data_IF_765359863653
#
_entry.id   IF_765359863653
#
_cell.length_a   1.000
_cell.length_b   1.000
_cell.length_c   1.000
_cell.angle_alpha   90.00
_cell.angle_beta   90.00
_cell.angle_gamma   90.00
#
_symmetry.space_group_name_H-M   'P 1'
#
loop_
_entity.id
_entity.type
_entity.pdbx_description
1 polymer ?
#
# COMPACT_ATOMS: atom_id res chain seq x y z
N UNK A 1 -3.68 5.10 16.82
CA UNK A 1 -3.30 3.46 15.50
C UNK A 1 -2.15 2.59 16.69
N UNK A 2 -2.33 1.49 16.37
CA UNK A 2 -2.27 0.16 17.46
C UNK A 2 -0.37 0.56 17.40
N UNK A 3 0.03 1.24 16.57
CA UNK A 3 1.20 1.82 16.86
C UNK A 3 1.27 3.24 17.73
N UNK A 4 1.73 3.97 18.94
CA UNK A 4 1.80 5.04 19.28
C UNK A 4 2.56 5.93 18.50
N UNK A 5 3.93 5.10 18.09
CA UNK A 5 4.74 6.16 17.37
C UNK A 5 4.68 6.56 16.14
N UNK A 6 3.10 6.32 15.64
CA UNK A 6 2.77 6.58 14.51
C UNK A 6 1.82 7.49 14.68
N UNK A 7 1.71 7.78 15.95
CA UNK A 7 0.46 9.79 16.44
C UNK A 7 1.41 10.19 16.72
N UNK A 8 2.74 10.01 17.36
CA UNK A 8 3.87 10.73 17.88
C UNK A 8 5.41 11.09 18.02
N UNK A 9 5.66 10.21 17.15
CA UNK A 9 7.23 9.64 17.08
C UNK A 9 7.44 10.42 15.49
N UNK A 10 6.97 11.29 14.95
CA UNK A 10 7.18 12.33 13.60
C UNK A 10 8.12 13.40 13.79
N UNK A 11 8.92 13.30 12.89
CA UNK A 11 9.73 14.72 13.08
C UNK A 11 9.57 15.84 12.65
N UNK A 12 10.27 16.93 13.00
CA UNK A 12 9.38 18.30 13.39
C UNK A 12 8.73 18.97 12.21
N UNK A 13 8.89 18.91 10.89
CA UNK A 13 8.36 19.23 9.73
C UNK A 13 6.83 18.38 9.70
N UNK A 14 7.45 17.55 9.86
CA UNK A 14 5.44 16.71 9.88
C UNK A 14 4.68 16.88 11.22
N UNK A 15 5.45 17.17 11.98
CA UNK A 15 4.59 17.66 13.44
C UNK A 15 4.02 19.10 12.73
N UNK A 16 4.87 20.26 12.53
CA UNK A 16 4.35 21.79 12.20
C UNK A 16 3.34 21.20 11.21
N UNK A 17 3.58 20.39 9.75
CA UNK A 17 2.38 20.20 8.76
C UNK A 17 1.03 19.80 9.56
N UNK A 18 0.99 18.19 9.83
CA UNK A 18 0.21 18.43 10.89
C UNK A 18 -0.58 18.94 11.71
N UNK A 19 0.13 19.80 12.45
CA UNK A 19 -1.00 20.89 13.13
C UNK A 19 -1.28 22.05 12.40
N UNK A 20 -0.66 22.42 10.99
CA UNK A 20 -0.96 23.56 10.40
C UNK A 20 -2.13 23.05 9.61
N UNK A 21 -2.20 21.78 9.07
CA UNK A 21 -2.95 21.03 7.87
C UNK A 21 -4.61 20.48 8.83
N UNK A 22 -4.22 20.26 10.02
CA UNK A 22 -5.55 19.70 11.09
C UNK A 22 -6.13 20.70 11.69
N UNK A 23 -7.66 20.89 10.97
CA UNK A 23 -8.84 21.46 11.16
C UNK A 23 -9.57 19.81 11.68
N UNK A 24 -8.77 19.37 12.57
CA UNK A 24 -9.25 17.84 13.48
C UNK A 24 -8.35 17.13 13.35
N UNK A 25 -8.21 15.29 13.79
CA UNK A 25 -7.27 14.50 13.80
C UNK A 25 -7.19 14.28 12.22
N UNK A 26 -5.55 14.14 11.78
CA UNK A 26 -5.65 13.85 10.34
C UNK A 26 -5.45 12.01 10.14
N UNK A 27 -6.20 11.53 9.02
CA UNK A 27 -6.35 10.20 8.74
C UNK A 27 -5.02 9.67 8.98
N UNK A 28 -4.97 8.31 9.89
CA UNK A 28 -4.36 7.26 10.06
C UNK A 28 -3.21 7.41 8.74
N UNK A 29 -3.77 7.20 7.57
CA UNK A 29 -2.57 7.01 6.77
C UNK A 29 -1.80 7.99 6.42
N UNK A 30 -2.11 9.15 6.66
CA UNK A 30 -1.04 10.90 6.39
C UNK A 30 0.54 10.38 7.89
N UNK A 31 -0.20 9.95 8.79
CA UNK A 31 0.51 9.99 10.17
C UNK A 31 1.48 8.96 9.47
N UNK A 32 0.92 7.49 9.05
CA UNK A 32 2.04 6.50 8.52
C UNK A 32 2.68 7.26 7.62
N UNK A 33 1.77 7.45 6.84
CA UNK A 33 3.00 7.93 5.46
C UNK A 33 4.34 9.04 5.90
N UNK A 34 3.88 10.20 7.02
CA UNK A 34 4.95 11.10 7.51
C UNK A 34 5.52 10.53 8.76
N UNK A 35 5.37 9.29 9.57
CA UNK A 35 6.73 8.75 10.00
C UNK A 35 7.75 8.41 9.89
N UNK A 36 8.41 7.83 8.97
CA UNK A 36 9.61 7.35 8.24
C UNK A 36 9.25 7.18 6.74
N UNK A 37 9.05 8.43 6.51
CA UNK A 37 8.56 8.73 4.86
C UNK A 37 10.20 7.98 4.06
N UNK A 38 11.39 8.22 3.75
CA UNK A 38 12.30 7.64 3.33
C UNK A 38 12.31 6.20 3.67
N UNK A 39 11.46 5.52 4.37
CA UNK A 39 12.18 3.68 4.24
C UNK A 39 10.78 3.48 3.20
N UNK A 40 9.79 3.71 3.42
CA UNK A 40 8.27 3.44 3.24
C UNK A 40 7.29 4.53 2.03
N UNK A 41 7.01 5.61 2.43
CA UNK A 41 5.88 6.47 2.24
C UNK A 41 6.39 6.89 1.03
N UNK A 42 7.74 7.45 0.56
CA UNK A 42 8.33 8.32 -0.50
C UNK A 42 8.25 7.25 -1.87
N UNK A 43 8.90 6.17 -1.43
CA UNK A 43 9.15 5.21 -3.04
C UNK A 43 7.97 4.24 -3.03
N UNK A 44 6.87 4.18 -2.21
CA UNK A 44 5.26 3.90 -2.78
C UNK A 44 4.93 4.80 -3.19
N UNK A 45 4.76 6.08 -2.95
CA UNK A 45 3.77 7.66 -3.93
C UNK A 45 4.72 7.76 -5.17
N UNK A 46 5.90 7.34 -5.19
CA UNK A 46 6.24 7.23 -6.55
C UNK A 46 5.65 6.75 -7.06
N UNK A 47 5.23 5.29 -6.96
CA UNK A 47 4.79 4.31 -7.84
C UNK A 47 2.86 5.09 -7.95
N UNK A 48 2.33 5.17 -6.20
CA UNK A 48 1.01 5.49 -6.11
C UNK A 48 0.28 6.83 -7.10
N UNK A 49 0.65 7.79 -7.24
CA UNK A 49 0.36 8.97 -7.33
C UNK A 49 0.22 8.12 -9.49
N UNK A 50 1.25 8.08 -10.12
CA UNK A 50 1.36 7.80 -11.61
C UNK A 50 -0.21 6.87 -11.47
N UNK A 51 0.44 5.61 -10.82
CA UNK A 51 -0.85 4.34 -11.01
C UNK A 51 -2.52 5.17 -10.97
N UNK A 52 -2.57 5.94 -10.35
CA UNK A 52 -3.83 6.06 -9.74
C UNK A 52 -4.23 7.76 -10.79
N UNK A 53 -3.25 8.47 -11.28
CA UNK A 53 -3.73 9.97 -11.66
C UNK A 53 -2.62 9.99 -12.65
N UNK A 54 -2.21 9.22 -12.99
CA UNK A 54 -1.14 9.21 -14.64
C UNK A 54 -1.81 9.18 -15.76
N UNK A 55 -1.78 8.97 -17.15
CA UNK A 55 -2.09 8.93 -18.48
C UNK A 55 -1.96 6.81 -17.99
N UNK A 56 -3.54 6.34 -18.26
CA UNK A 56 -3.46 5.19 -18.73
C UNK A 56 -4.97 4.96 -19.24
N UNK A 57 -4.80 3.66 -19.73
CA UNK A 57 -6.30 3.18 -20.52
C UNK A 57 -7.06 3.44 -19.78
N UNK A 58 -7.29 3.31 -18.23
CA UNK A 58 -7.66 3.10 -16.73
C UNK A 58 -8.49 4.51 -16.78
N UNK A 59 -9.90 4.52 -16.43
CA UNK A 59 -10.15 5.95 -16.16
C UNK A 59 -10.08 6.10 -14.61
N UNK A 60 -9.87 7.62 -13.94
CA UNK A 60 -9.94 7.10 -12.59
C UNK A 60 -10.62 6.58 -11.43
N UNK A 61 -11.56 6.78 -11.92
CA UNK A 61 -12.89 6.09 -11.38
C UNK A 61 -12.64 4.63 -11.44
N UNK A 62 -12.21 4.29 -12.75
CA UNK A 62 -11.99 2.76 -12.88
C UNK A 62 -10.79 1.90 -12.06
N UNK A 63 -10.15 2.84 -11.75
CA UNK A 63 -8.52 2.39 -10.69
C UNK A 63 -9.27 2.81 -9.33
N UNK A 64 -9.70 3.61 -8.94
CA UNK A 64 -10.29 3.76 -7.74
C UNK A 64 -11.27 2.10 -7.74
N UNK A 65 -11.92 1.64 -8.51
CA UNK A 65 -12.60 0.53 -8.86
C UNK A 65 -11.91 -1.11 -8.58
N UNK A 66 -10.81 -0.86 -9.10
CA UNK A 66 -9.47 -1.82 -8.77
C UNK A 66 -9.16 -2.05 -7.59
N UNK A 67 -8.41 -0.59 -6.88
CA UNK A 67 -8.69 -0.41 -5.73
C UNK A 67 -9.63 -0.98 -4.14
N UNK A 68 -10.47 -0.54 -4.71
CA UNK A 68 -12.19 -1.35 -3.76
C UNK A 68 -11.98 -2.55 -3.64
N UNK A 69 -12.10 -3.19 -4.40
CA UNK A 69 -12.09 -4.50 -5.18
C UNK A 69 -11.08 -5.21 -4.13
N UNK A 70 -9.85 -5.06 -4.62
CA UNK A 70 -8.22 -4.97 -3.71
C UNK A 70 -9.02 -4.85 -2.37
N UNK A 71 -9.24 -3.95 -1.79
CA UNK A 71 -9.92 -3.45 -0.45
C UNK A 71 -10.63 -4.91 0.17
N UNK A 72 -11.54 -4.82 -0.52
CA UNK A 72 -12.87 -5.57 -0.11
C UNK A 72 -12.13 -7.39 -0.32
N UNK A 73 -11.18 -7.50 -0.85
CA UNK A 73 -10.15 -8.95 -0.82
C UNK A 73 -9.56 -8.79 0.39
N UNK A 74 -9.59 -7.27 0.82
CA UNK A 74 -8.35 -7.59 2.36
C UNK A 74 -8.99 -7.10 3.37
N UNK A 75 -10.60 -6.98 2.95
CA UNK A 75 -11.37 -6.99 4.17
C UNK A 75 -10.65 -5.57 5.01
N UNK A 76 -10.61 -4.68 4.35
CA UNK A 76 -9.86 -3.65 4.99
C UNK A 76 -11.41 -2.28 5.02
N UNK A 77 -11.62 -2.13 6.16
CA UNK A 77 -12.62 -1.54 6.31
C UNK A 77 -12.23 -0.06 5.79
N UNK A 78 -11.14 0.94 6.48
CA UNK A 78 -10.67 2.11 6.25
C UNK A 78 -10.50 1.95 4.38
N UNK A 79 -10.20 1.10 3.42
CA UNK A 79 -9.71 1.54 2.54
C UNK A 79 -11.17 1.44 1.42
N UNK A 80 -12.10 0.11 2.25
CA UNK A 80 -13.36 -0.21 1.23
C UNK A 80 -14.33 0.90 1.52
N UNK A 81 -14.53 1.91 2.25
CA UNK A 81 -15.03 2.93 2.93
C UNK A 81 -14.60 4.30 1.84
N UNK A 82 -13.17 4.44 1.90
CA UNK A 82 -12.62 5.65 1.35
C UNK A 82 -12.75 5.61 -0.28
N UNK A 83 -12.53 4.18 -0.53
CA UNK A 83 -12.38 3.60 -2.20
C UNK A 83 -14.03 3.95 -3.34
N UNK A 84 -14.69 3.46 -1.90
CA UNK A 84 -16.65 3.54 -2.35
C UNK A 84 -16.61 5.05 -2.35
N UNK A 85 -16.17 6.06 -1.48
CA UNK A 85 -16.57 7.40 -1.84
C UNK A 85 -15.40 7.93 -3.27
N UNK A 86 -14.27 7.67 -3.25
CA UNK A 86 -13.89 8.14 -3.91
C UNK A 86 -14.37 7.42 -5.59
N UNK A 87 -14.60 6.21 -6.24
CA UNK A 87 -15.19 5.98 -6.98
C UNK A 87 -16.50 7.05 -7.28
N UNK A 88 -17.16 7.36 -6.22
CA UNK A 88 -18.38 7.89 -6.40
C UNK A 88 -18.05 9.55 -6.93
N UNK A 89 -17.01 10.07 -6.35
CA UNK A 89 -16.15 11.48 -6.97
C UNK A 89 -16.17 11.10 -8.10
N UNK A 90 -15.27 10.27 -8.56
CA UNK A 90 -14.57 10.49 -9.74
C UNK A 90 -16.16 10.13 -10.84
N UNK A 91 -17.14 9.65 -10.59
CA UNK A 91 -18.26 9.22 -11.25
C UNK A 91 -18.46 8.27 -12.07
N UNK A 92 -17.81 7.18 -11.34
CA UNK A 92 -17.87 5.22 -12.42
C UNK A 92 -19.41 5.67 -11.94
N UNK A 93 -19.51 4.58 -13.00
CA UNK A 93 -20.93 4.11 -13.22
C UNK A 93 -21.23 2.52 -13.29
N UNK A 94 -21.74 2.21 -12.80
CA UNK A 94 -22.09 0.24 -12.68
C UNK A 94 -23.32 0.50 -13.77
N UNK A 95 -22.82 -1.09 -14.27
CA UNK A 95 -21.65 -1.80 -14.47
C UNK A 95 -20.41 -1.48 -15.15
N UNK A 96 -19.18 -1.55 -14.36
CA UNK A 96 -18.12 -1.40 -15.08
C UNK A 96 -17.95 -1.87 -16.83
N UNK A 97 -17.02 -1.69 -17.52
CA UNK A 97 -16.88 -2.47 -18.86
C UNK A 97 -16.36 -3.53 -18.57
N UNK A 98 -16.62 -4.25 -19.88
CA UNK A 98 -16.08 -5.44 -20.04
C UNK A 98 -14.37 -5.53 -19.60
N UNK A 99 -13.54 -4.52 -20.24
CA UNK A 99 -12.10 -4.72 -20.02
C UNK A 99 -11.67 -4.67 -18.37
N UNK A 100 -12.65 -4.05 -17.84
CA UNK A 100 -12.00 -3.64 -16.19
C UNK A 100 -12.48 -5.10 -15.70
N UNK A 101 -13.70 -5.44 -15.88
CA UNK A 101 -13.73 -6.46 -15.22
C UNK A 101 -12.95 -7.93 -15.44
N UNK A 102 -12.38 -8.08 -16.98
CA UNK A 102 -11.78 -8.69 -17.48
C UNK A 102 -10.06 -8.84 -16.66
N UNK A 103 -9.79 -7.51 -16.50
CA UNK A 103 -8.32 -7.33 -15.81
C UNK A 103 -8.65 -7.58 -14.61
N UNK A 104 -9.58 -7.26 -13.75
CA UNK A 104 -10.32 -7.31 -12.48
C UNK A 104 -9.89 -9.03 -11.85
N UNK A 105 -10.68 -9.88 -12.76
CA UNK A 105 -10.25 -11.24 -13.03
C UNK A 105 -9.13 -11.91 -13.01
N UNK A 106 -8.36 -11.28 -13.93
CA UNK A 106 -7.27 -11.50 -13.97
C UNK A 106 -5.99 -11.35 -12.33
N UNK A 107 -6.11 -9.80 -11.87
CA UNK A 107 -6.03 -9.36 -10.96
C UNK A 107 -6.26 -10.56 -9.60
N UNK A 108 -7.37 -10.87 -9.52
CA UNK A 108 -7.83 -11.44 -8.56
C UNK A 108 -7.17 -13.22 -8.71
N UNK A 109 -7.27 -13.93 -9.69
CA UNK A 109 -6.13 -14.87 -10.22
C UNK A 109 -4.68 -15.09 -9.93
N UNK A 110 -4.49 -14.22 -10.09
CA UNK A 110 -3.24 -13.72 -9.82
C UNK A 110 -2.39 -13.90 -8.14
N UNK A 111 -2.96 -13.76 -7.99
CA UNK A 111 -3.34 -13.18 -5.79
C UNK A 111 -3.97 -14.41 -5.37
N UNK A 112 -4.50 -15.11 -5.87
CA UNK A 112 -4.70 -16.44 -5.95
C UNK A 112 -3.74 -17.38 -5.95
N UNK A 113 -2.32 -17.27 -6.95
CA UNK A 113 -1.50 -18.25 -7.41
C UNK A 113 -2.39 -18.78 -8.55
N UNK A 114 -3.35 -18.58 -8.89
CA UNK A 114 -4.04 -19.18 -10.28
C UNK A 114 -3.53 -19.42 -11.50
N UNK A 115 -2.98 -20.10 -12.62
CA UNK A 115 -2.82 -20.30 -14.56
C UNK A 115 -3.79 -19.45 -14.50
N UNK A 116 -3.69 -18.07 -15.18
CA UNK A 116 -4.39 -16.87 -15.62
C UNK A 116 -3.75 -16.73 -16.94
N UNK A 117 -4.61 -16.18 -17.75
CA UNK A 117 -4.50 -15.14 -19.14
C UNK A 117 -4.98 -13.96 -19.03
N UNK A 118 -4.87 -13.26 -19.89
CA UNK A 118 -5.35 -11.55 -19.47
C UNK A 118 -5.47 -11.43 -21.53
N UNK A 119 -6.66 -10.64 -22.58
CA UNK A 119 -6.79 -10.64 -23.48
C UNK A 119 -7.24 -9.20 -23.50
N UNK A 120 -5.91 -8.40 -22.67
CA UNK A 120 -5.83 -6.93 -22.91
C UNK A 120 -4.35 -6.44 -23.32
N UNK A 121 -4.51 -5.07 -23.75
CA UNK A 121 -3.34 -4.43 -24.25
C UNK A 121 -2.47 -4.94 -22.90
N UNK A 122 -1.22 -5.15 -23.44
CA UNK A 122 0.17 -4.84 -22.03
C UNK A 122 0.12 -3.58 -21.43
N UNK A 123 0.28 -2.94 -22.04
CA UNK A 123 0.33 -1.21 -21.00
C UNK A 123 -0.91 -1.25 -19.82
N UNK A 124 -2.01 -1.67 -20.84
CA UNK A 124 -3.31 -1.38 -19.72
C UNK A 124 -3.06 -2.56 -18.35
N UNK A 125 -2.79 -3.62 -18.64
CA UNK A 125 -2.56 -4.53 -17.82
C UNK A 125 -1.82 -4.62 -16.70
N UNK A 126 -0.11 -3.85 -17.05
CA UNK A 126 0.59 -3.26 -16.38
C UNK A 126 0.23 -2.21 -15.65
N UNK A 127 -0.49 -1.27 -15.85
CA UNK A 127 -1.40 -0.23 -15.13
C UNK A 127 -2.13 -0.48 -14.20
N UNK A 128 -2.88 -1.67 -14.11
CA UNK A 128 -3.35 -2.17 -13.41
C UNK A 128 -2.67 -3.26 -12.26
N UNK A 129 -2.02 -3.94 -12.60
CA UNK A 129 -0.84 -4.55 -11.80
C UNK A 129 0.18 -3.37 -11.01
N UNK A 130 0.53 -1.96 -11.20
CA UNK A 130 0.13 -1.04 -10.25
C UNK A 130 -0.53 -0.25 -9.05
N UNK A 131 -1.32 -0.35 -9.73
CA UNK A 131 -2.38 -0.24 -8.73
C UNK A 131 -2.95 -1.24 -7.70
N UNK A 132 -3.22 -2.66 -8.14
CA UNK A 132 -3.01 -3.73 -7.47
C UNK A 132 -1.75 -3.43 -6.20
N UNK A 133 -0.65 -3.66 -6.55
CA UNK A 133 1.07 -3.48 -6.30
C UNK A 133 0.73 -2.51 -4.46
N UNK A 134 0.59 -1.36 -5.09
CA UNK A 134 -0.14 -0.10 -4.15
C UNK A 134 -1.04 -0.60 -3.14
N UNK A 135 -1.99 -1.14 -3.61
CA UNK A 135 -3.33 -1.29 -2.61
C UNK A 135 -3.21 -2.77 -2.05
N UNK A 136 -2.37 -3.43 -2.74
CA UNK A 136 -2.12 -4.97 -1.38
C UNK A 136 -1.33 -4.19 -0.37
N UNK A 137 -0.24 -3.39 -0.41
CA UNK A 137 0.53 -2.92 0.55
C UNK A 137 -0.38 -1.89 1.85
N UNK A 138 -1.24 -1.26 0.84
CA UNK A 138 -1.92 -0.34 1.81
C UNK A 138 -2.63 -0.85 2.89
N UNK A 139 -3.69 -1.88 2.13
CA UNK A 139 -4.96 -2.57 2.96
C UNK A 139 -3.99 -3.19 3.68
N UNK A 140 -2.97 -4.01 4.09
CA UNK A 140 -2.10 -5.01 4.89
C UNK A 140 -1.63 -3.99 5.56
N UNK A 141 -1.06 -2.67 5.70
CA UNK A 141 -0.78 -1.45 6.90
C UNK A 141 -1.62 -0.94 6.97
N UNK A 142 -3.09 -0.97 6.53
CA UNK A 142 -4.31 -0.44 7.22
C UNK A 142 -4.99 -1.17 8.24
N UNK A 143 -4.64 -2.58 7.74
CA UNK A 143 -5.41 -3.79 8.89
C UNK A 143 -4.39 -3.79 9.89
N UNK A 144 -3.30 -3.90 9.92
CA UNK A 144 -1.90 -4.27 10.92
C UNK A 144 -2.26 -3.07 11.70
N UNK A 145 -1.99 -2.19 11.74
CA UNK A 145 -2.10 -0.70 12.92
C UNK A 145 -3.51 -0.13 12.82
N UNK A 146 -4.47 -0.88 12.42
CA UNK A 146 -5.81 -0.58 13.05
C UNK A 146 -6.47 0.58 12.52
N UNK A 147 -6.24 1.23 11.01
CA UNK A 147 -6.69 2.46 10.95
C UNK A 147 -7.88 2.59 10.99
N UNK A 148 -8.44 3.77 11.50
CA UNK A 148 -9.85 3.97 11.55
C UNK A 148 -10.34 5.30 10.92
N UNK A 149 -11.92 5.69 9.57
CA UNK A 149 -12.08 6.70 10.13
C UNK A 149 -12.93 7.65 10.64
N UNK A 150 -12.02 8.73 11.47
CA UNK A 150 -12.64 9.29 12.60
C UNK A 150 -13.65 11.03 11.83
N UNK A 151 -14.74 11.05 12.33
CA UNK A 151 -15.97 12.32 11.74
C UNK A 151 -15.73 11.88 10.40
N UNK A 152 -15.75 13.31 9.83
CA UNK A 152 -15.90 13.21 8.26
C UNK A 152 -14.96 13.08 7.09
N UNK A 153 -14.16 12.26 7.99
CA UNK A 153 -12.60 11.56 7.21
C UNK A 153 -12.61 11.38 5.89
N UNK A 154 -13.67 10.65 5.73
CA UNK A 154 -14.10 9.91 4.50
C UNK A 154 -14.26 10.57 3.78
N UNK A 155 -14.92 12.16 3.98
CA UNK A 155 -15.41 12.82 2.48
C UNK A 155 -14.69 13.49 2.93
N UNK A 156 -13.58 14.49 3.66
CA UNK A 156 -12.73 15.49 3.75
C UNK A 156 -11.45 14.77 2.82
N UNK A 157 -10.74 13.76 3.54
CA UNK A 157 -9.91 12.62 3.36
C UNK A 157 -9.96 12.61 1.57
N UNK A 158 -11.28 12.30 1.05
CA UNK A 158 -11.51 11.61 -0.35
C UNK A 158 -11.45 13.33 -1.24
N UNK A 159 -11.95 14.48 -1.04
CA UNK A 159 -11.54 15.43 -1.48
C UNK A 159 -10.52 15.59 -1.32
N UNK A 160 -9.48 15.51 -0.60
CA UNK A 160 -7.94 15.99 -0.78
C UNK A 160 -7.09 15.39 -1.64
N UNK A 161 -7.18 13.85 -1.60
CA UNK A 161 -6.92 12.85 -2.39
C UNK A 161 -7.51 13.14 -3.63
N UNK A 162 -8.83 13.39 -3.87
CA UNK A 162 -9.19 13.54 -5.46
C UNK A 162 -8.36 14.85 -6.18
N UNK A 163 -8.13 16.26 -4.89
CA UNK A 163 -7.78 17.55 -5.88
C UNK A 163 -6.00 17.40 -5.62
N UNK A 164 -5.73 16.92 -5.32
CA UNK A 164 -4.04 16.55 -4.85
C UNK A 164 -3.44 15.25 -5.62
N UNK A 165 -4.15 14.46 -5.78
CA UNK A 165 -3.79 13.21 -6.52
C UNK A 165 -2.88 12.51 -6.00
N UNK A 166 -2.78 12.10 -4.95
CA UNK A 166 -2.07 10.99 -3.94
C UNK A 166 -0.24 11.61 -4.24
N UNK A 167 -0.57 13.24 -4.10
CA UNK A 167 1.22 13.43 -4.35
C UNK A 167 1.21 14.37 -2.67
N UNK A 168 2.66 14.46 -2.17
CA UNK A 168 2.51 14.84 -0.82
C UNK A 168 3.52 16.17 -1.29
N UNK A 169 3.90 17.31 -0.62
CA UNK A 169 4.99 18.09 -0.33
C UNK A 169 6.26 17.58 -0.50
N UNK A 170 7.16 17.85 -1.34
CA UNK A 170 8.92 16.91 -1.96
C UNK A 170 9.33 17.11 0.22
N UNK A 171 9.41 18.31 0.38
CA UNK A 171 9.82 18.33 1.69
C UNK A 171 9.51 17.80 3.02
N UNK A 172 8.05 16.98 3.30
CA UNK A 172 7.76 16.13 3.81
C UNK A 172 8.01 15.05 3.70
N UNK A 173 8.82 14.12 2.60
CA UNK A 173 9.46 13.12 2.12
C UNK A 173 10.71 13.20 2.15
N UNK A 174 11.17 14.02 2.03
CA UNK A 174 12.88 14.34 1.63
C UNK A 174 13.89 13.56 3.10
N UNK A 175 14.78 12.60 2.43
CA UNK A 175 15.88 12.62 3.61
C UNK A 175 16.25 11.16 2.68
N UNK A 176 17.48 10.27 3.10
CA UNK A 176 17.56 9.08 2.95
C UNK A 176 18.42 8.72 1.56
N UNK A 177 19.27 7.52 1.24
CA UNK A 177 20.01 7.39 0.08
C UNK A 177 18.31 7.75 -1.06
N UNK A 178 18.89 8.54 -2.13
CA UNK A 178 18.25 8.35 -2.95
C UNK A 178 18.63 6.96 -3.72
N UNK A 179 18.06 6.24 -4.43
CA UNK A 179 17.73 5.41 -4.94
C UNK A 179 18.08 5.86 -6.11
N UNK A 180 18.96 5.55 -7.84
CA UNK A 180 18.87 6.01 -8.92
C UNK A 180 18.08 4.83 -10.07
N UNK A 181 17.37 4.33 -8.99
CA UNK A 181 16.72 3.18 -10.16
C UNK A 181 15.59 3.86 -11.02
N UNK A 182 15.58 3.65 -12.49
CA UNK A 182 14.78 4.40 -13.05
C UNK A 182 13.24 3.62 -13.28
N UNK A 183 13.70 2.71 -12.49
CA UNK A 183 12.00 2.17 -12.15
C UNK A 183 11.91 2.16 -10.72
N UNK A 184 10.59 2.82 -10.19
CA UNK A 184 9.68 2.59 -8.96
C UNK A 184 9.55 1.73 -8.15
N UNK A 185 9.46 1.06 -8.77
CA UNK A 185 9.14 -0.91 -8.11
C UNK A 185 10.62 -1.34 -7.47
N UNK A 186 11.42 -1.20 -8.66
CA UNK A 186 12.88 -1.55 -7.87
C UNK A 186 13.24 -0.34 -6.72
N UNK A 187 12.87 0.88 -6.93
CA UNK A 187 12.82 1.68 -5.43
C UNK A 187 12.60 1.28 -4.64
N UNK A 188 11.20 0.73 -4.16
CA UNK A 188 10.52 0.35 -3.48
C UNK A 188 11.09 -1.19 -2.67
N UNK A 189 11.83 -1.26 -3.86
CA UNK A 189 11.69 -2.75 -2.91
C UNK A 189 13.65 -2.92 -2.17
N UNK A 190 14.06 -1.38 -3.18
CA UNK A 190 15.34 -1.61 -2.29
C UNK A 190 15.33 -0.43 -1.07
N UNK A 191 13.95 0.47 -1.07
CA UNK A 191 14.01 0.97 0.50
C UNK A 191 13.72 -0.04 1.75
N UNK A 192 12.48 -1.02 1.20
CA UNK A 192 12.36 -1.53 2.32
C UNK A 192 13.01 -2.59 2.58
N UNK A 193 13.86 -3.78 1.88
CA UNK A 193 14.35 -4.58 2.12
C UNK A 193 15.98 -4.53 2.56
N UNK A 194 16.89 -2.96 1.65
CA UNK A 194 18.48 -2.89 1.28
C UNK A 194 18.83 -1.62 2.24
N UNK A 195 18.22 -0.76 2.36
CA UNK A 195 18.25 1.18 2.26
C UNK A 195 18.47 0.49 4.21
N UNK A 196 19.25 1.35 4.78
CA UNK A 196 19.81 1.79 6.41
C UNK A 196 18.32 1.89 7.48
N UNK A 197 18.28 0.99 7.75
CA UNK A 197 16.32 1.14 9.04
C UNK A 197 17.72 0.48 10.20
N UNK A 198 16.78 -0.28 11.00
CA UNK A 198 16.67 -0.38 12.52
C UNK A 198 16.89 -2.12 12.54
N UNK A 199 15.88 -2.39 11.96
CA UNK A 199 15.96 -3.85 11.78
C UNK A 199 16.97 -4.17 10.74
N UNK A 200 17.59 -5.45 10.71
CA UNK A 200 18.90 -6.03 9.88
C UNK A 200 18.30 -6.26 8.17
N UNK A 201 18.67 -5.81 7.08
CA UNK A 201 18.12 -6.53 5.59
C UNK A 201 17.87 -7.55 5.59
N UNK A 202 18.15 -8.65 6.35
CA UNK A 202 18.26 -9.97 5.91
C UNK A 202 16.78 -10.74 6.90
N UNK A 203 16.69 -9.72 8.26
CA UNK A 203 15.19 -9.70 9.11
C UNK A 203 14.00 -8.81 8.40
N UNK A 204 14.29 -7.94 7.62
CA UNK A 204 13.25 -7.57 6.29
C UNK A 204 12.84 -8.63 5.24
N UNK A 205 14.35 -9.18 4.93
CA UNK A 205 13.94 -9.70 3.74
C UNK A 205 12.70 -11.27 4.10
N UNK A 206 13.57 -11.91 5.37
CA UNK A 206 12.65 -13.07 5.67
C UNK A 206 11.26 -12.36 6.11
N UNK A 207 10.85 -11.62 6.82
CA UNK A 207 9.71 -10.30 6.86
C UNK A 207 8.87 -11.12 5.81
N UNK A 208 9.37 -10.72 4.02
CA UNK A 208 8.74 -10.15 2.93
C UNK A 208 8.53 -11.47 2.36
N UNK A 209 9.34 -12.32 2.65
CA UNK A 209 9.58 -13.52 1.58
C UNK A 209 9.36 -14.94 2.34
N UNK A 210 8.59 -14.82 3.90
CA UNK A 210 8.08 -16.18 4.45
C UNK A 210 9.29 -17.20 4.18
N UNK A 211 10.63 -15.99 4.87
CA UNK A 211 12.14 -16.41 5.01
C UNK A 211 12.54 -16.91 6.48
N UNK A 212 13.40 -17.57 7.00
CA UNK A 212 13.58 -18.02 8.18
C UNK A 212 13.57 -16.88 9.30
N UNK A 213 12.20 -16.50 10.34
CA UNK A 213 12.15 -15.78 11.51
C UNK A 213 12.32 -16.61 12.72
N UNK A 214 12.44 -16.28 13.63
CA UNK A 214 12.40 -16.34 15.57
C UNK A 214 10.47 -16.44 15.63
N UNK A 215 9.94 -16.96 16.64
CA UNK A 215 9.04 -16.74 17.49
C UNK A 215 9.19 -15.58 17.75
N UNK A 216 8.08 -14.66 18.21
CA UNK A 216 6.78 -14.79 17.67
C UNK A 216 7.07 -13.72 16.03
N UNK A 217 8.04 -13.12 15.50
CA UNK A 217 7.95 -12.55 14.27
C UNK A 217 7.27 -13.47 13.09
N UNK A 218 8.44 -14.67 13.14
CA UNK A 218 7.51 -15.35 11.79
C UNK A 218 5.97 -15.72 12.18
N UNK A 219 5.13 -16.21 13.24
CA UNK A 219 3.69 -16.10 13.20
C UNK A 219 2.90 -14.63 12.88
N UNK A 220 3.64 -13.47 13.41
CA UNK A 220 3.40 -12.02 13.08
C UNK A 220 3.42 -11.48 11.57
N UNK A 221 4.62 -11.99 10.77
CA UNK A 221 4.74 -11.62 9.42
C UNK A 221 3.91 -12.55 8.52
N UNK A 222 3.60 -14.16 8.77
CA UNK A 222 2.77 -14.58 8.15
C UNK A 222 1.22 -13.50 8.56
N UNK A 223 1.02 -13.30 9.32
CA UNK A 223 -0.73 -12.73 9.90
C UNK A 223 -0.51 -11.57 8.67
N UNK A 224 0.12 -10.62 8.74
CA UNK A 224 0.79 -9.54 7.58
C UNK A 224 0.48 -9.96 6.55
N UNK A 225 0.78 -10.90 5.89
CA UNK A 225 1.19 -11.18 4.33
C UNK A 225 -0.01 -11.87 4.41
N UNK A 226 -1.15 -12.61 5.05
CA UNK A 226 -1.59 -13.77 4.39
C UNK A 226 -3.12 -12.92 5.21
N UNK A 227 -2.95 -12.78 6.69
CA UNK A 227 -4.58 -12.91 7.04
C UNK A 227 -4.70 -11.22 7.83
N UNK A 228 -3.76 -10.00 6.99
CA UNK A 228 -3.76 -8.88 8.20
C UNK A 228 -4.68 -8.01 8.94
N UNK A 229 -6.17 -8.50 8.35
CA UNK A 229 -7.70 -7.96 8.64
C UNK A 229 -8.08 -8.98 10.01
N UNK A 230 -6.97 -10.07 10.68
CA UNK A 230 -7.23 -10.89 11.80
C UNK A 230 -6.23 -9.76 12.82
N UNK A 231 -5.04 -9.21 12.53
CA UNK A 231 -4.14 -8.54 14.08
C UNK A 231 -5.11 -8.04 14.87
N UNK A 232 -4.44 -8.19 16.31
CA UNK A 232 -5.51 -7.54 17.05
C UNK A 232 -4.29 -6.86 17.74
N UNK A 233 -4.48 -6.04 18.90
CA UNK A 233 -3.34 -5.21 19.56
C UNK A 233 -3.05 -6.43 20.60
N UNK A 234 -2.99 -7.51 21.12
CA UNK A 234 -2.42 -8.59 21.58
C UNK A 234 -1.13 -8.89 20.68
N UNK A 235 -1.33 -9.40 19.68
CA UNK A 235 -0.72 -9.60 18.71
C UNK A 235 0.80 -8.68 18.31
N UNK A 236 0.77 -6.92 18.22
CA UNK A 236 1.74 -6.42 18.61
C UNK A 236 2.18 -6.20 19.89
N UNK A 237 1.17 -5.96 20.86
CA UNK A 237 1.95 -5.72 22.30
C UNK A 237 2.81 -7.20 22.64
N UNK A 238 2.43 -8.35 22.17
CA UNK A 238 3.40 -9.66 21.81
C UNK A 238 5.08 -9.48 21.23
N UNK A 239 4.88 -8.39 20.43
CA UNK A 239 5.99 -8.77 19.40
C UNK A 239 7.19 -8.56 20.89
N UNK A 240 8.68 -8.64 20.87
CA UNK A 240 9.63 -8.00 21.13
C UNK A 240 10.21 -7.33 20.53
N UNK A 241 10.51 -5.59 20.84
CA UNK A 241 10.89 -4.79 20.22
C UNK A 241 10.46 -3.40 20.46
N UNK A 242 11.06 -2.32 19.56
CA UNK A 242 10.44 -1.42 19.84
C UNK A 242 9.27 -1.13 18.26
N UNK A 243 8.59 -0.29 18.45
CA UNK A 243 7.10 -0.07 17.90
C UNK A 243 8.43 0.41 16.25
N UNK A 244 9.57 0.78 15.82
CA UNK A 244 9.83 1.34 14.94
C UNK A 244 10.45 0.00 14.23
N UNK A 245 10.66 -1.54 14.83
CA UNK A 245 11.08 -2.67 14.05
C UNK A 245 9.81 -3.41 14.11
N UNK A 246 8.84 -2.92 14.68
CA UNK A 246 7.62 -3.85 14.44
C UNK A 246 6.63 -3.18 12.47
N UNK A 247 6.97 -1.33 13.02
CA UNK A 247 6.61 -0.79 11.86
C UNK A 247 7.45 -1.48 10.64
N UNK A 248 8.43 -1.45 10.79
CA UNK A 248 9.73 -2.30 9.17
C UNK A 248 9.04 -3.36 8.97
N UNK A 249 9.49 -4.17 9.69
CA UNK A 249 9.23 -5.66 9.38
C UNK A 249 7.77 -5.78 8.97
N UNK A 250 6.37 -5.12 9.74
CA UNK A 250 5.23 -5.02 8.71
C UNK A 250 5.25 -4.62 7.78
N UNK A 251 6.18 -3.58 7.37
CA UNK A 251 5.68 -2.94 6.14
C UNK A 251 6.76 -4.11 4.85
N UNK A 252 7.52 -4.44 5.58
CA UNK A 252 8.63 -5.44 4.88
C UNK A 252 7.82 -6.75 4.03
N UNK A 253 6.75 -7.22 4.83
CA UNK A 253 5.74 -8.24 5.23
C UNK A 253 4.63 -7.79 4.19
N UNK A 254 4.19 -6.60 4.45
CA UNK A 254 3.24 -6.14 3.00
C UNK A 254 3.76 -5.91 2.13
N UNK A 255 4.84 -5.53 1.64
CA UNK A 255 5.57 -5.17 0.36
C UNK A 255 5.72 -6.36 -0.21
N UNK A 256 6.39 -7.38 0.42
CA UNK A 256 6.60 -8.47 0.24
C UNK A 256 5.72 -9.13 -0.53
N UNK A 257 4.41 -9.71 0.18
CA UNK A 257 3.69 -9.93 -0.63
C UNK A 257 3.04 -10.01 -2.12
N UNK A 258 3.03 -8.55 -1.45
CA UNK A 258 2.50 -7.30 -2.88
C UNK A 258 3.28 -7.98 -4.05
N UNK A 259 4.51 -7.41 -4.30
CA UNK A 259 6.12 -7.72 -5.00
C UNK A 259 6.04 -9.30 -5.43
N UNK A 260 5.40 -10.24 -5.09
CA UNK A 260 5.20 -11.62 -4.94
C UNK A 260 3.78 -11.47 -6.06
N UNK A 261 2.94 -11.09 -5.62
CA UNK A 261 1.78 -11.01 -6.60
C UNK A 261 1.76 -10.07 -7.75
N UNK A 262 2.21 -9.04 -8.16
CA UNK A 262 3.20 -8.21 -8.85
C UNK A 262 3.63 -9.03 -10.31
N UNK A 263 4.54 -9.22 -9.53
CA UNK A 263 5.57 -10.16 -10.53
C UNK A 263 5.22 -11.76 -10.65
N UNK A 264 4.07 -12.33 -10.41
CA UNK A 264 3.44 -13.43 -10.95
C UNK A 264 2.64 -12.86 -11.75
N UNK A 265 1.81 -11.51 -11.58
CA UNK A 265 1.28 -11.12 -12.54
C UNK A 265 2.41 -10.58 -13.73
N UNK A 266 3.33 -9.98 -13.84
CA UNK A 266 3.93 -10.19 -14.88
C UNK A 266 4.41 -11.22 -15.67
N UNK A 267 4.44 -12.32 -15.30
CA UNK A 267 5.26 -13.13 -15.34
C UNK A 267 3.86 -14.14 -16.03
N UNK A 268 2.73 -14.01 -15.99
CA UNK A 268 1.55 -14.47 -16.66
C UNK A 268 0.99 -13.85 -17.88
N UNK A 269 1.60 -12.23 -17.74
CA UNK A 269 1.59 -11.24 -18.79
C UNK A 269 1.98 -11.57 -20.06
N UNK A 270 3.57 -12.39 -20.02
CA UNK A 270 4.32 -12.25 -20.77
C UNK A 270 4.04 -13.45 -20.96
N UNK A 271 3.60 -14.76 -20.80
CA UNK A 271 3.25 -15.89 -20.98
C UNK A 271 1.61 -15.58 -21.96
N UNK A 272 1.46 -14.72 -21.79
CA UNK A 272 0.05 -14.61 -22.46
C UNK A 272 0.01 -14.18 -23.92
N UNK A 273 1.37 -13.79 -24.12
CA UNK A 273 1.85 -13.39 -25.36
C UNK A 273 2.91 -14.17 -26.43
N UNK A 274 3.11 -15.75 -25.38
CA UNK A 274 4.05 -16.60 -26.45
C UNK A 274 2.69 -17.82 -26.58
#
# INVERSE_FOLDING_TARGET
MRLSVLDTGHRLRARLFLAATGRGDPPDIVRTLLYRPEFFARPLLEITAPAMRGRSAWTAGEREYLALTTAQRHRCPFCVDSHRELTRIAGLTEPVRPEVRAVRAFLDAVRSGEETRVDLPEPAVRDALHVDLVWNVVNRIANAFGFVLRGDQVHTGTRALHRFGYRFPAFLLAGGGRTGHRDPVANLRHAVFEAPAVTPPGTRLAAGTDGPLAEPWRAYAALVRDASYRITDADLTALPGSEDEIFELTAAAAVGAALTSYETGLRALDLSRG
#
